data_IF_016588732279
#
_entry.id   IF_016588732279
#
_cell.length_a   1.000
_cell.length_b   1.000
_cell.length_c   1.000
_cell.angle_alpha   90.00
_cell.angle_beta   90.00
_cell.angle_gamma   90.00
#
_symmetry.space_group_name_H-M   'P 1'
#
loop_
_entity.id
_entity.type
_entity.pdbx_description
1 polymer ?
#
# COMPACT_ATOMS: atom_id res chain seq x y z
N UNK A 1 -9.39 13.75 28.11
CA UNK A 1 -9.73 12.62 26.53
C UNK A 1 -8.29 12.09 26.42
N UNK A 2 -8.27 10.50 25.98
CA UNK A 2 -7.53 9.18 26.08
C UNK A 2 -6.94 9.66 24.63
N UNK A 3 -5.23 9.77 24.83
CA UNK A 3 -4.53 9.89 24.03
C UNK A 3 -4.57 7.88 22.78
N UNK A 4 -4.67 8.34 21.43
CA UNK A 4 -4.69 7.20 20.93
C UNK A 4 -3.64 6.89 20.96
N UNK A 5 -3.87 5.48 21.01
CA UNK A 5 -2.88 4.34 20.95
C UNK A 5 -2.17 4.18 19.43
N UNK A 6 -0.96 3.86 19.40
CA UNK A 6 0.33 4.22 18.21
C UNK A 6 -0.65 2.97 17.05
N UNK A 7 -1.23 2.11 17.60
CA UNK A 7 -1.56 1.17 17.06
C UNK A 7 -3.16 1.69 16.27
N UNK A 8 -3.89 2.80 16.98
CA UNK A 8 -5.47 3.05 16.42
C UNK A 8 -4.67 3.46 15.13
N UNK A 9 -3.85 4.72 15.44
CA UNK A 9 -3.44 5.54 14.31
C UNK A 9 -3.22 4.49 13.15
N UNK A 10 -2.06 3.67 13.28
CA UNK A 10 -1.73 2.88 12.07
C UNK A 10 -3.08 1.71 11.14
N UNK A 11 -4.08 1.50 12.21
CA UNK A 11 -5.42 1.00 11.86
C UNK A 11 -5.90 1.91 11.17
N UNK A 12 -6.31 3.05 11.56
CA UNK A 12 -6.56 4.59 10.69
C UNK A 12 -6.31 4.62 9.47
N UNK A 13 -4.64 5.11 9.24
CA UNK A 13 -3.74 4.88 7.94
C UNK A 13 -4.10 3.86 7.23
N UNK A 14 -4.25 2.65 7.82
CA UNK A 14 -4.24 1.09 7.03
C UNK A 14 -5.30 1.14 6.10
N UNK A 15 -6.66 1.35 6.55
CA UNK A 15 -8.09 0.96 6.41
C UNK A 15 -8.31 2.15 5.18
N UNK A 16 -7.42 3.57 5.76
CA UNK A 16 -7.98 4.45 4.42
C UNK A 16 -6.53 4.30 2.90
N UNK A 17 -5.76 3.93 3.15
CA UNK A 17 -4.73 3.25 2.23
C UNK A 17 -5.35 2.04 1.55
N UNK A 18 -6.22 1.47 2.29
CA UNK A 18 -5.92 -0.13 1.57
C UNK A 18 -7.35 0.40 0.91
N UNK A 19 -8.70 0.88 1.37
CA UNK A 19 -9.96 1.64 0.56
C UNK A 19 -9.29 2.15 -1.10
N UNK A 20 -8.26 2.75 -0.47
CA UNK A 20 -7.38 3.69 -2.07
C UNK A 20 -6.85 2.35 -2.59
N UNK A 21 -6.10 1.64 -2.13
CA UNK A 21 -5.51 0.44 -2.99
C UNK A 21 -6.07 -0.39 -3.30
N UNK A 22 -7.53 -0.65 -3.14
CA UNK A 22 -8.44 -1.30 -4.12
C UNK A 22 -8.91 -0.94 -5.13
N UNK A 23 -9.26 0.83 -4.93
CA UNK A 23 -9.69 1.55 -5.94
C UNK A 23 -8.46 1.86 -7.39
N UNK A 24 -7.83 2.01 -6.80
CA UNK A 24 -6.50 2.16 -7.74
C UNK A 24 -5.96 1.23 -8.41
N UNK A 25 -5.72 -0.01 -7.89
CA UNK A 25 -5.42 -1.07 -8.65
C UNK A 25 -6.65 -1.76 -9.90
N UNK A 26 -7.74 -1.53 -9.55
CA UNK A 26 -8.99 -1.38 -10.81
C UNK A 26 -8.89 -0.71 -11.80
N UNK A 27 -8.15 0.79 -11.63
CA UNK A 27 -7.52 1.50 -12.61
C UNK A 27 -6.56 1.40 -13.07
N UNK A 28 -5.65 1.53 -12.42
CA UNK A 28 -4.45 1.40 -13.22
C UNK A 28 -4.07 0.06 -14.03
N UNK A 29 -5.01 -1.18 -13.41
CA UNK A 29 -5.09 -2.44 -14.78
C UNK A 29 -5.49 -2.24 -16.13
N UNK A 30 -6.67 -1.07 -15.74
CA UNK A 30 -7.71 -0.36 -17.31
C UNK A 30 -6.35 0.23 -18.07
N UNK A 31 -5.64 0.98 -17.19
CA UNK A 31 -4.60 1.85 -18.13
C UNK A 31 -3.14 1.17 -18.49
N UNK A 32 -3.14 0.12 -17.69
CA UNK A 32 -1.68 -0.54 -17.49
C UNK A 32 -1.69 -1.11 -19.12
N UNK A 33 -0.47 -0.49 -20.06
CA UNK A 33 -0.29 -1.03 -21.48
C UNK A 33 0.32 -2.29 -21.60
N UNK A 34 -0.03 -3.32 -22.74
CA UNK A 34 0.08 -4.47 -22.71
C UNK A 34 1.68 -4.98 -22.70
N UNK A 35 1.97 -6.14 -22.01
CA UNK A 35 3.41 -6.65 -21.97
C UNK A 35 4.18 -6.80 -23.44
N UNK A 36 5.31 -6.17 -23.79
CA UNK A 36 5.89 -6.98 -24.58
C UNK A 36 6.08 -8.44 -24.55
N UNK A 37 5.88 -9.39 -25.74
CA UNK A 37 5.63 -10.47 -25.98
C UNK A 37 7.58 -11.08 -25.91
N UNK A 38 7.60 -12.04 -25.08
CA UNK A 38 8.98 -12.51 -25.31
C UNK A 38 9.84 -12.05 -24.03
N UNK A 39 9.23 -11.15 -23.47
CA UNK A 39 10.12 -10.79 -22.09
C UNK A 39 10.22 -11.33 -20.76
N UNK A 40 10.75 -12.36 -20.48
CA UNK A 40 10.41 -12.88 -19.37
C UNK A 40 11.33 -12.14 -17.92
N UNK A 41 9.99 -12.12 -17.13
CA UNK A 41 10.12 -11.08 -15.84
C UNK A 41 10.11 -12.05 -14.47
N UNK A 42 10.50 -11.93 -13.58
CA UNK A 42 10.23 -12.50 -12.34
C UNK A 42 9.03 -12.63 -11.93
N UNK A 43 7.53 -13.14 -12.04
CA UNK A 43 6.71 -12.57 -11.50
C UNK A 43 6.94 -13.12 -9.35
N UNK A 44 7.63 -13.08 -8.80
CA UNK A 44 7.64 -12.92 -7.45
C UNK A 44 6.24 -13.33 -6.69
N UNK A 45 5.38 -13.39 -6.07
CA UNK A 45 4.64 -12.82 -5.00
C UNK A 45 5.32 -12.15 -3.80
N UNK A 46 4.99 -10.76 -3.50
CA UNK A 46 5.51 -10.12 -2.24
C UNK A 46 4.81 -10.86 -1.41
N UNK A 47 5.51 -10.56 0.14
CA UNK A 47 5.04 -11.10 1.11
C UNK A 47 4.15 -9.59 1.99
N UNK A 48 4.23 -8.99 1.17
CA UNK A 48 3.68 -7.60 2.07
C UNK A 48 2.48 -6.78 0.91
N UNK A 49 1.39 -6.99 1.35
CA UNK A 49 0.48 -5.99 -0.01
C UNK A 49 1.36 -4.58 -0.36
N UNK A 50 0.41 -3.96 -1.11
CA UNK A 50 0.50 -2.58 -1.29
C UNK A 50 0.09 -1.55 -0.25
N UNK A 51 -0.98 -1.86 0.04
CA UNK A 51 -1.38 -1.35 1.16
C UNK A 51 -0.78 -1.24 2.71
N UNK A 52 0.06 -2.24 2.99
CA UNK A 52 0.86 -2.37 3.98
C UNK A 52 2.17 -1.55 3.68
N UNK A 53 2.53 -1.84 2.71
CA UNK A 53 3.83 -0.99 2.30
C UNK A 53 3.58 0.34 2.30
N UNK A 54 2.79 0.91 1.51
CA UNK A 54 2.21 2.48 1.56
C UNK A 54 1.73 2.75 3.39
N UNK A 55 1.09 2.28 4.21
CA UNK A 55 1.07 2.43 5.30
C UNK A 55 2.32 2.03 6.18
N UNK A 56 3.55 1.56 5.82
CA UNK A 56 4.66 1.72 6.54
C UNK A 56 5.28 2.98 6.55
N UNK A 57 5.13 3.13 4.83
CA UNK A 57 6.03 4.45 4.31
C UNK A 57 5.25 5.61 5.10
N UNK A 58 3.97 5.47 4.97
CA UNK A 58 3.35 7.15 5.58
C UNK A 58 4.05 7.05 7.60
N UNK A 59 3.64 6.32 7.93
CA UNK A 59 4.01 5.88 9.58
C UNK A 59 5.56 6.68 9.62
N UNK A 60 6.31 5.81 8.76
CA UNK A 60 7.73 6.42 8.66
C UNK A 60 8.12 7.72 8.51
N UNK A 61 7.31 8.34 7.27
CA UNK A 61 7.81 9.99 6.77
C UNK A 61 6.95 10.86 7.64
N UNK A 62 5.72 10.27 8.61
CA UNK A 62 5.45 11.13 9.50
C UNK A 62 5.86 10.93 10.91
N UNK A 63 7.17 10.57 11.21
CA UNK A 63 8.18 10.62 12.29
C UNK A 63 7.65 9.83 13.15
N UNK A 64 6.76 8.54 13.38
CA UNK A 64 6.16 7.74 14.26
C UNK A 64 6.98 6.35 14.63
N UNK A 65 8.75 6.69 13.70
CA UNK A 65 9.37 5.52 14.40
C UNK A 65 11.08 6.31 14.24
N UNK A 66 10.76 6.59 15.65
CA UNK A 66 11.90 7.31 16.20
C UNK A 66 12.64 6.41 17.18
#
# INVERSE_FOLDING_TARGET
MNTPLFSDKVTEFFAKVDDFCNEFELEFKKQTLPVAEGIKKRNRKATLTDSEIITILIAFHGGQFR
#
